data_IF_334231971749
#
_entry.id   IF_334231971749
#
_cell.length_a   1.000
_cell.length_b   1.000
_cell.length_c   1.000
_cell.angle_alpha   90.00
_cell.angle_beta   90.00
_cell.angle_gamma   90.00
#
_symmetry.space_group_name_H-M   'P 1'
#
loop_
_entity.id
_entity.type
_entity.pdbx_description
1 polymer ?
#
# COMPACT_ATOMS: atom_id res chain seq x y z
N UNK A 1 1.63 -33.50 25.85
CA UNK A 1 0.71 -33.75 24.74
C UNK A 1 0.94 -32.67 23.65
N UNK A 2 1.69 -33.32 22.58
CA UNK A 2 2.13 -33.00 21.31
C UNK A 2 1.25 -32.22 20.90
N UNK A 3 1.10 -30.67 20.39
CA UNK A 3 0.25 -29.79 19.68
C UNK A 3 -0.10 -30.57 18.28
N UNK A 4 -0.79 -30.98 17.74
CA UNK A 4 -1.37 -31.43 16.73
C UNK A 4 -0.88 -31.16 14.93
N UNK A 5 -0.54 -31.67 14.41
CA UNK A 5 1.16 -31.63 13.68
C UNK A 5 0.38 -30.67 12.34
N UNK A 6 -1.00 -30.65 12.37
CA UNK A 6 -1.51 -29.44 11.56
C UNK A 6 -1.45 -27.91 11.83
N UNK A 7 -1.16 -27.64 13.21
CA UNK A 7 -0.77 -26.34 13.69
C UNK A 7 0.86 -26.00 13.41
N UNK A 8 1.41 -27.06 13.44
CA UNK A 8 2.91 -26.50 12.76
C UNK A 8 3.04 -26.39 11.35
N UNK A 9 2.12 -27.06 10.67
CA UNK A 9 2.53 -26.77 8.80
C UNK A 9 1.82 -25.40 8.75
N UNK A 10 0.73 -24.62 9.11
CA UNK A 10 0.21 -23.52 8.93
C UNK A 10 0.91 -22.57 9.46
N UNK A 11 1.66 -22.48 10.48
CA UNK A 11 2.37 -21.82 11.52
C UNK A 11 4.20 -21.70 10.42
N UNK A 12 4.13 -22.62 10.13
CA UNK A 12 5.35 -23.01 9.08
C UNK A 12 5.68 -22.28 7.72
N UNK A 13 3.75 -22.05 7.06
CA UNK A 13 3.75 -21.93 6.18
C UNK A 13 3.45 -20.55 6.16
N UNK A 14 2.53 -19.81 7.20
CA UNK A 14 2.90 -18.35 7.49
C UNK A 14 3.66 -17.83 7.68
N UNK A 15 5.19 -18.35 8.17
CA UNK A 15 6.61 -18.00 8.25
C UNK A 15 7.05 -17.95 7.02
N UNK A 16 7.12 -18.38 6.12
CA UNK A 16 7.24 -18.83 4.66
C UNK A 16 7.07 -17.65 3.98
N UNK A 17 5.78 -16.96 4.27
CA UNK A 17 5.10 -15.69 3.46
C UNK A 17 5.38 -14.77 4.01
N UNK A 18 5.90 -14.59 5.60
CA UNK A 18 6.24 -13.36 6.01
C UNK A 18 7.65 -13.18 5.75
N UNK A 19 8.64 -14.08 5.38
CA UNK A 19 9.68 -14.13 5.09
C UNK A 19 9.97 -13.80 3.39
N UNK A 20 9.34 -14.39 3.07
CA UNK A 20 8.81 -13.98 1.35
C UNK A 20 8.57 -12.48 1.32
N UNK A 21 7.48 -12.13 2.18
CA UNK A 21 6.63 -10.73 1.72
C UNK A 21 8.19 -9.77 2.15
N UNK A 22 8.80 -9.97 3.61
CA UNK A 22 10.17 -9.26 3.56
C UNK A 22 10.64 -9.28 2.92
N UNK A 23 11.74 -10.10 1.97
CA UNK A 23 12.12 -9.83 0.82
C UNK A 23 11.71 -9.27 0.04
N UNK A 24 10.42 -9.32 -0.57
CA UNK A 24 9.85 -8.52 -1.58
C UNK A 24 10.08 -7.10 -1.04
N UNK A 25 10.04 -6.34 -0.08
CA UNK A 25 9.68 -5.01 0.04
C UNK A 25 10.97 -4.87 0.23
N UNK A 26 12.17 -5.68 0.56
CA UNK A 26 13.46 -5.13 0.50
C UNK A 26 13.80 -4.99 -0.88
N UNK A 27 13.62 -5.85 -1.29
CA UNK A 27 14.05 -6.02 -3.03
C UNK A 27 13.46 -4.53 -3.65
N UNK A 28 12.55 -4.12 -3.28
CA UNK A 28 12.03 -3.04 -4.06
C UNK A 28 12.57 -1.29 -3.30
N UNK A 29 12.29 -1.64 -2.03
CA UNK A 29 13.42 -0.52 -1.18
C UNK A 29 14.80 -0.38 -2.05
N UNK A 30 15.75 -1.24 -2.28
CA UNK A 30 16.60 -1.63 -2.90
C UNK A 30 17.20 -1.01 -4.23
N UNK A 31 15.49 -1.37 -4.80
CA UNK A 31 15.59 -0.96 -6.37
C UNK A 31 15.33 0.97 -6.44
N UNK A 32 14.31 0.76 -5.37
CA UNK A 32 13.75 2.46 -5.53
C UNK A 32 15.10 3.39 -5.33
N UNK A 33 15.83 2.89 -4.05
CA UNK A 33 16.78 3.64 -3.92
C UNK A 33 18.34 4.43 -4.59
N UNK A 34 18.08 3.37 -5.64
CA UNK A 34 19.19 3.11 -6.86
C UNK A 34 18.33 3.96 -8.25
N UNK A 35 17.22 4.02 -8.20
CA UNK A 35 16.59 4.49 -9.15
C UNK A 35 16.06 6.47 -8.76
N UNK A 36 16.08 6.54 -7.62
CA UNK A 36 15.96 7.40 -6.92
C UNK A 36 16.63 7.82 -5.13
N UNK A 37 18.00 8.07 -5.81
CA UNK A 37 19.06 8.81 -5.08
C UNK A 37 18.69 9.47 -3.48
N UNK A 38 19.20 9.98 -2.12
CA UNK A 38 18.37 10.33 -1.31
C UNK A 38 18.82 11.69 -1.96
N UNK A 39 18.38 12.91 -1.89
CA UNK A 39 18.48 14.47 -1.47
C UNK A 39 18.91 15.15 -0.66
N UNK A 40 19.76 15.94 -0.52
CA UNK A 40 20.03 17.03 0.51
C UNK A 40 18.70 17.01 1.35
N UNK A 41 19.36 16.84 2.71
CA UNK A 41 18.24 17.68 3.77
C UNK A 41 17.84 18.67 3.66
N UNK A 42 16.22 18.85 3.36
CA UNK A 42 15.35 19.87 3.33
C UNK A 42 14.29 19.92 4.15
N UNK A 43 13.59 21.20 4.49
CA UNK A 43 12.54 21.36 5.37
C UNK A 43 11.06 20.39 4.65
N UNK A 44 10.70 19.56 5.82
CA UNK A 44 9.96 18.80 5.81
C UNK A 44 8.16 19.38 5.10
N UNK A 45 7.56 18.63 4.84
CA UNK A 45 5.95 18.72 4.59
C UNK A 45 5.43 18.24 5.41
N UNK A 46 4.01 19.31 5.94
CA UNK A 46 3.29 19.04 6.75
C UNK A 46 3.12 17.73 6.96
N UNK A 47 3.54 17.39 8.19
CA UNK A 47 2.71 15.81 8.86
C UNK A 47 1.44 15.82 9.09
N UNK A 48 0.50 14.47 8.30
CA UNK A 48 -0.33 13.75 8.80
C UNK A 48 -0.77 12.71 8.69
N UNK A 49 -1.54 12.27 9.63
CA UNK A 49 -1.72 11.15 10.11
C UNK A 49 -2.97 10.23 8.53
N UNK A 50 -2.59 9.07 8.93
CA UNK A 50 -3.39 7.92 8.50
C UNK A 50 -4.53 8.08 8.34
N UNK A 51 -5.51 8.52 9.14
CA UNK A 51 -6.72 8.94 9.02
C UNK A 51 -7.18 10.10 8.26
N UNK A 52 -6.14 11.27 8.46
CA UNK A 52 -6.29 12.42 7.47
C UNK A 52 -6.16 12.25 6.09
N UNK A 53 -5.31 11.24 5.72
CA UNK A 53 -4.88 10.89 4.19
C UNK A 53 -6.15 10.32 4.04
N UNK A 54 -7.05 8.82 4.91
CA UNK A 54 -8.13 8.55 4.36
C UNK A 54 -8.98 9.08 4.20
N UNK A 55 -9.86 10.27 4.79
CA UNK A 55 -10.43 11.14 4.95
C UNK A 55 -10.40 11.95 3.87
N UNK A 56 -9.04 12.72 3.05
CA UNK A 56 -9.06 13.43 2.06
C UNK A 56 -8.95 12.42 0.80
N UNK A 57 -8.32 11.39 0.84
CA UNK A 57 -8.50 10.12 -0.84
C UNK A 57 -10.22 9.95 -0.69
N UNK A 58 -11.20 9.77 0.73
CA UNK A 58 -12.52 9.31 0.31
C UNK A 58 -13.38 10.19 0.00
N UNK A 59 -13.25 11.77 -0.14
CA UNK A 59 -13.39 13.00 -0.40
C UNK A 59 -12.93 13.13 -1.61
N UNK A 60 -12.05 13.44 -2.28
CA UNK A 60 -11.45 13.17 -3.45
C UNK A 60 -12.28 12.12 -4.67
N UNK A 61 -12.52 10.63 -3.92
CA UNK A 61 -12.81 10.10 -5.07
C UNK A 61 -14.59 10.18 -5.29
N UNK A 62 -14.97 9.14 -6.47
CA UNK A 62 -15.68 9.43 -6.69
C UNK A 62 -16.97 8.39 -5.84
N UNK A 63 -18.25 8.79 -5.56
CA UNK A 63 -18.81 8.02 -4.56
C UNK A 63 -18.31 6.23 -4.81
N UNK A 64 -18.62 5.98 -6.10
CA UNK A 64 -18.27 4.58 -6.66
C UNK A 64 -17.19 3.96 -6.16
N UNK A 65 -16.18 4.78 -5.70
CA UNK A 65 -14.49 4.37 -5.58
C UNK A 65 -14.69 4.40 -4.25
N UNK A 66 -15.42 5.05 -3.44
CA UNK A 66 -15.35 5.58 -1.96
C UNK A 66 -14.84 4.15 -1.07
N UNK A 67 -15.71 2.88 -1.50
CA UNK A 67 -15.22 1.89 -0.43
C UNK A 67 -13.88 1.40 -0.47
N UNK A 68 -13.70 1.48 -1.78
CA UNK A 68 -12.18 0.95 -2.17
C UNK A 68 -10.84 1.59 -1.84
N UNK A 69 -11.44 3.19 -1.57
CA UNK A 69 -10.36 4.01 -0.60
C UNK A 69 -9.75 3.09 0.34
N UNK A 70 -10.56 2.83 1.90
CA UNK A 70 -10.19 2.05 2.45
C UNK A 70 -9.25 0.91 2.31
N UNK A 71 -9.50 0.09 1.41
CA UNK A 71 -8.86 -1.35 1.33
C UNK A 71 -7.21 -0.61 0.72
N UNK A 72 -6.72 0.56 -0.19
CA UNK A 72 -6.09 0.53 -0.70
C UNK A 72 -4.72 1.47 0.54
N UNK A 73 -5.69 2.42 1.17
CA UNK A 73 -5.12 2.85 2.21
C UNK A 73 -4.98 2.09 3.49
N UNK A 74 -5.44 1.25 3.74
CA UNK A 74 -5.07 -0.21 4.78
C UNK A 74 -4.16 -0.65 3.91
N UNK A 75 -3.69 -1.43 2.58
CA UNK A 75 -2.47 -1.74 2.39
C UNK A 75 -1.30 -1.11 2.27
N UNK A 76 -1.26 0.28 2.47
CA UNK A 76 -0.41 1.00 1.93
C UNK A 76 0.34 0.74 3.61
N UNK A 77 -0.62 1.61 4.42
CA UNK A 77 -0.49 1.69 5.75
C UNK A 77 0.76 0.34 6.67
N UNK A 78 0.12 -0.93 5.91
CA UNK A 78 0.70 -2.11 6.48
C UNK A 78 1.92 -2.19 6.38
N UNK A 79 2.84 -1.61 4.99
CA UNK A 79 4.06 -1.85 4.44
C UNK A 79 4.71 -0.16 4.79
N UNK A 80 4.62 0.52 5.45
CA UNK A 80 4.93 1.97 5.15
C UNK A 80 5.86 1.98 5.96
N UNK A 81 5.71 1.55 7.28
CA UNK A 81 7.04 1.60 8.33
C UNK A 81 8.42 0.91 7.87
N UNK A 82 8.32 -0.43 6.61
CA UNK A 82 9.42 -0.81 6.43
C UNK A 82 10.25 0.00 4.91
N UNK A 83 9.22 0.81 4.14
CA UNK A 83 9.67 1.32 3.17
C UNK A 83 10.24 3.22 3.60
N UNK A 84 11.13 3.55 2.78
CA UNK A 84 11.11 5.74 2.43
C UNK A 84 10.10 5.85 2.33
N UNK A 85 10.28 7.43 2.73
CA UNK A 85 8.86 7.93 2.99
C UNK A 85 8.64 8.67 1.50
N UNK A 86 9.45 8.61 0.88
CA UNK A 86 9.35 9.07 -1.14
C UNK A 86 8.25 8.04 -1.29
N UNK A 87 8.64 6.75 -1.12
CA UNK A 87 8.77 5.77 -1.60
C UNK A 87 7.08 5.47 -1.57
N UNK A 88 6.37 5.54 -0.25
CA UNK A 88 5.23 5.70 0.60
C UNK A 88 4.48 6.78 -0.20
N UNK A 89 4.74 7.80 -0.43
CA UNK A 89 4.29 9.27 -1.01
C UNK A 89 4.04 8.72 -2.47
N UNK A 90 5.08 8.28 -2.88
CA UNK A 90 4.72 7.62 -4.42
C UNK A 90 3.54 6.66 -5.16
N UNK A 91 3.61 5.65 -3.42
CA UNK A 91 2.65 5.09 -3.74
C UNK A 91 0.76 5.74 -3.28
N UNK A 92 1.11 6.63 -2.54
CA UNK A 92 0.00 7.23 -2.30
C UNK A 92 -0.52 8.37 -3.71
N UNK A 93 0.12 8.80 -4.28
CA UNK A 93 0.31 9.28 -5.69
C UNK A 93 -0.25 8.55 -6.73
N UNK A 94 0.44 7.25 -6.75
CA UNK A 94 -0.70 6.43 -7.59
C UNK A 94 -1.65 6.38 -7.46
N UNK A 95 -2.39 5.87 -6.42
CA UNK A 95 -3.98 5.40 -5.77
C UNK A 95 -4.45 6.77 -6.26
N UNK A 96 -4.55 8.26 -6.25
CA UNK A 96 -4.50 9.25 -5.95
C UNK A 96 -4.67 9.17 -7.20
N UNK A 97 -4.36 9.40 -8.32
CA UNK A 97 -4.34 9.15 -10.30
C UNK A 97 -5.05 8.27 -10.63
N UNK A 98 -4.62 7.16 -10.15
CA UNK A 98 -6.03 6.05 -10.43
C UNK A 98 -7.28 6.39 -10.05
N UNK A 99 -7.70 6.66 -8.95
CA UNK A 99 -9.08 6.83 -8.20
C UNK A 99 -9.74 8.15 -8.82
N UNK A 100 -8.69 9.14 -9.38
CA UNK A 100 -9.20 10.46 -10.38
C UNK A 100 -9.05 10.09 -11.73
N UNK A 101 -9.41 8.31 -12.75
CA UNK A 101 -8.62 8.39 -14.08
C UNK A 101 -10.22 8.05 -13.89
N UNK A 102 -11.00 9.01 -15.16
CA UNK A 102 -12.04 8.77 -15.84
C UNK A 102 -12.27 7.58 -16.73
N UNK A 103 -11.02 7.03 -17.33
CA UNK A 103 -11.19 5.74 -17.88
C UNK A 103 -11.04 4.49 -16.69
N UNK A 104 -10.39 3.95 -15.87
CA UNK A 104 -10.19 3.00 -14.82
C UNK A 104 -11.68 3.74 -14.21
N UNK A 105 -12.66 4.35 -13.97
CA UNK A 105 -13.87 4.80 -13.11
C UNK A 105 -15.27 4.30 -14.26
N UNK A 106 -15.23 4.00 -15.61
CA UNK A 106 -15.79 3.77 -16.43
C UNK A 106 -15.87 2.09 -16.37
N UNK A 107 -14.77 1.71 -16.92
CA UNK A 107 -14.59 0.17 -16.07
C UNK A 107 -15.21 -0.58 -15.07
N UNK A 108 -14.22 0.69 -13.89
CA UNK A 108 -15.01 -0.17 -12.62
C UNK A 108 -16.50 -0.19 -12.77
N UNK A 109 -17.14 0.89 -13.21
CA UNK A 109 -18.34 0.91 -13.63
C UNK A 109 -19.30 -0.35 -13.77
N UNK A 110 -18.29 -0.90 -15.07
CA UNK A 110 -18.87 -1.82 -15.72
C UNK A 110 -18.64 -3.34 -15.65
N UNK A 111 -17.57 -3.51 -14.81
CA UNK A 111 -17.38 -4.63 -13.75
C UNK A 111 -16.51 -4.07 -12.58
N UNK A 112 -17.19 -4.40 -11.28
CA UNK A 112 -16.50 -4.15 -9.99
C UNK A 112 -15.43 -5.18 -9.79
N UNK A 113 -15.16 -6.02 -9.97
CA UNK A 113 -14.65 -7.58 -10.07
C UNK A 113 -13.17 -7.44 -10.69
N UNK A 114 -12.81 -6.94 -11.52
CA UNK A 114 -11.66 -6.35 -11.94
C UNK A 114 -10.34 -6.01 -11.41
N UNK A 115 -10.84 -5.88 -10.28
CA UNK A 115 -9.34 -5.77 -8.98
C UNK A 115 -8.64 -7.26 -8.54
#
# INVERSE_FOLDING_TARGET
>A
MPPPADTTSLQEHRLGLLVWKARQIRQAVTAFEQAWPPLPPEPAVPVFGWSQLQRQLTDLAPPELQPLVADLVSAIRKESAAKPAEMVLREILTITATVLDDGFREKYAEDPTML
#
